data_IF_495369270231
#
_entry.id   IF_495369270231
#
_cell.length_a   1.000
_cell.length_b   1.000
_cell.length_c   1.000
_cell.angle_alpha   90.00
_cell.angle_beta   90.00
_cell.angle_gamma   90.00
#
_symmetry.space_group_name_H-M   'P 1'
#
loop_
_entity.id
_entity.type
_entity.pdbx_description
1 polymer ?
#
# COMPACT_ATOMS: atom_id res chain seq x y z
N UNK A 1 13.33 12.33 -14.69
CA UNK A 1 12.42 11.93 -13.79
C UNK A 1 11.91 10.56 -14.04
N UNK A 2 11.77 9.37 -12.88
CA UNK A 2 11.90 8.17 -12.94
C UNK A 2 11.00 7.57 -11.74
N UNK A 3 10.45 8.26 -11.35
CA UNK A 3 9.75 8.29 -9.50
C UNK A 3 8.15 7.79 -9.60
N UNK A 4 7.50 8.51 -10.59
CA UNK A 4 6.15 8.90 -11.15
C UNK A 4 5.45 7.94 -11.87
N UNK A 5 6.34 6.76 -12.13
CA UNK A 5 5.39 6.14 -13.09
C UNK A 5 5.92 4.21 -12.46
N UNK A 6 6.64 4.85 -11.45
CA UNK A 6 6.51 3.31 -10.52
C UNK A 6 5.70 3.42 -9.63
N UNK A 7 5.47 5.13 -8.88
CA UNK A 7 4.44 5.04 -7.92
C UNK A 7 3.21 4.18 -7.98
N UNK A 8 2.77 4.84 -9.79
CA UNK A 8 1.18 4.74 -9.58
C UNK A 8 1.38 2.77 -9.66
N UNK A 9 1.90 1.91 -9.83
CA UNK A 9 1.85 0.52 -10.14
C UNK A 9 1.26 -0.11 -8.99
N UNK A 10 1.95 -0.07 -8.08
CA UNK A 10 2.16 -0.54 -6.70
C UNK A 10 0.86 -1.00 -6.23
N UNK A 11 -0.29 -0.04 -5.90
CA UNK A 11 -1.62 0.53 -5.64
C UNK A 11 -2.09 0.09 -6.33
N UNK A 12 -2.30 0.05 -7.32
CA UNK A 12 -3.65 -0.92 -8.53
C UNK A 12 -2.93 -2.60 -8.54
N UNK A 13 -1.64 -2.90 -8.16
CA UNK A 13 -0.97 -4.11 -8.80
C UNK A 13 -1.58 -5.07 -7.18
N UNK A 14 -1.40 -4.37 -6.08
CA UNK A 14 -1.35 -4.66 -4.62
C UNK A 14 -3.54 -5.48 -4.36
N UNK A 15 -4.23 -4.34 -5.11
CA UNK A 15 -5.65 -4.54 -5.07
C UNK A 15 -5.99 -5.79 -5.87
N UNK A 16 -5.66 -5.36 -6.94
CA UNK A 16 -5.65 -6.50 -8.44
C UNK A 16 -5.23 -7.75 -8.09
N UNK A 17 -4.27 -8.01 -7.14
CA UNK A 17 -3.64 -9.84 -6.70
C UNK A 17 -4.48 -9.87 -5.26
N UNK A 18 -5.43 -9.08 -4.77
CA UNK A 18 -5.66 -9.75 -3.64
C UNK A 18 -7.41 -9.91 -4.46
N UNK A 19 -7.76 -9.49 -5.62
CA UNK A 19 -8.62 -9.87 -6.30
C UNK A 19 -8.70 -11.22 -7.26
N UNK A 20 -7.64 -11.11 -7.86
CA UNK A 20 -6.99 -12.25 -8.46
C UNK A 20 -7.05 -13.96 -7.24
N UNK A 21 -6.54 -13.47 -6.14
CA UNK A 21 -6.05 -14.33 -4.93
C UNK A 21 -7.21 -14.41 -3.96
N UNK A 22 -8.43 -14.70 -3.87
CA UNK A 22 -9.45 -14.99 -3.00
C UNK A 22 -9.40 -15.82 -1.71
N UNK A 23 -8.39 -16.68 -1.98
CA UNK A 23 -7.76 -17.97 -0.96
C UNK A 23 -7.51 -16.68 0.28
N UNK A 24 -6.91 -15.52 0.09
CA UNK A 24 -6.22 -14.85 1.03
C UNK A 24 -7.07 -14.19 2.41
N UNK A 25 -8.07 -14.11 1.91
CA UNK A 25 -9.05 -13.69 2.69
C UNK A 25 -8.96 -14.67 3.97
N UNK A 26 -8.89 -15.78 2.96
CA UNK A 26 -8.93 -17.27 4.66
C UNK A 26 -7.49 -17.50 4.87
N UNK A 27 -6.86 -16.62 4.56
CA UNK A 27 -5.46 -17.14 4.70
C UNK A 27 -4.77 -16.16 6.22
N UNK A 28 -4.74 -17.14 7.15
CA UNK A 28 -4.47 -15.78 8.32
C UNK A 28 -2.97 -15.42 8.41
N UNK A 29 -2.47 -14.15 8.60
CA UNK A 29 -1.78 -13.45 8.85
C UNK A 29 -0.82 -13.90 10.06
N UNK A 30 0.15 -14.77 9.86
CA UNK A 30 1.25 -15.03 10.74
C UNK A 30 2.46 -14.59 10.59
N UNK A 31 2.64 -13.54 11.29
CA UNK A 31 4.03 -12.74 11.13
C UNK A 31 4.89 -12.35 12.32
N UNK A 32 6.13 -12.61 12.22
CA UNK A 32 7.01 -11.93 13.09
C UNK A 32 6.68 -10.45 13.07
N UNK A 33 6.79 -9.84 12.06
CA UNK A 33 6.30 -8.25 11.73
C UNK A 33 5.27 -7.90 12.22
N UNK A 34 4.54 -8.56 12.33
CA UNK A 34 3.04 -8.04 12.77
C UNK A 34 3.36 -6.93 14.20
N UNK A 35 4.47 -7.24 15.23
CA UNK A 35 5.03 -6.09 16.28
C UNK A 35 5.22 -4.78 15.48
N UNK A 36 5.86 -4.70 14.23
CA UNK A 36 6.32 -3.40 13.75
C UNK A 36 5.09 -2.95 12.46
N UNK A 37 4.52 -3.99 11.82
CA UNK A 37 3.30 -3.37 10.94
C UNK A 37 1.95 -3.57 11.57
N UNK A 38 1.62 -4.59 12.68
CA UNK A 38 0.03 -4.55 12.67
C UNK A 38 -0.47 -6.29 12.78
N UNK A 39 -1.09 -6.42 13.42
CA UNK A 39 -1.70 -7.56 13.35
C UNK A 39 -3.05 -7.22 12.38
N UNK A 40 -3.32 -8.42 11.39
CA UNK A 40 -4.35 -8.30 10.27
C UNK A 40 -4.83 -9.49 10.16
N UNK A 41 -6.46 -10.01 10.45
CA UNK A 41 -7.02 -10.77 10.36
C UNK A 41 -6.82 -12.16 9.37
N UNK A 42 -6.34 -10.91 8.08
CA UNK A 42 -5.84 -12.44 6.82
C UNK A 42 -4.63 -11.20 5.85
N UNK A 43 -4.55 -12.35 5.19
CA UNK A 43 -3.33 -11.99 4.14
C UNK A 43 -3.71 -10.47 3.48
N UNK A 44 -4.90 -10.91 2.79
CA UNK A 44 -5.67 -9.94 2.32
C UNK A 44 -6.14 -8.63 2.61
N UNK A 45 -6.32 -8.58 4.27
CA UNK A 45 -6.04 -7.48 4.56
C UNK A 45 -4.75 -6.71 4.61
N UNK A 46 -3.57 -7.42 5.23
CA UNK A 46 -2.12 -6.85 4.89
C UNK A 46 -1.72 -6.39 3.53
N UNK A 47 -2.28 -6.60 2.34
CA UNK A 47 -2.44 -6.35 1.24
C UNK A 47 -3.08 -5.30 1.10
N UNK A 48 -4.37 -5.07 1.46
CA UNK A 48 -5.20 -3.85 1.51
C UNK A 48 -4.19 -2.31 1.88
N UNK A 49 -3.68 -2.74 3.60
CA UNK A 49 -3.46 -1.83 4.10
C UNK A 49 -2.15 -1.44 3.31
N UNK A 50 -1.41 -2.24 3.09
CA UNK A 50 -0.05 -1.74 2.26
C UNK A 50 -0.62 -0.87 0.95
N UNK A 51 -1.34 -1.64 -0.23
CA UNK A 51 -1.80 -0.62 -1.13
C UNK A 51 -2.54 0.98 -0.67
N UNK A 52 -3.07 0.68 0.20
CA UNK A 52 -3.34 1.53 1.03
C UNK A 52 -2.62 3.18 2.00
N UNK A 53 -1.44 2.44 2.18
CA UNK A 53 -0.47 3.16 2.62
C UNK A 53 0.66 3.97 1.66
N UNK A 54 0.31 2.92 0.32
CA UNK A 54 1.21 3.87 -0.90
C UNK A 54 0.26 4.71 -1.77
N UNK A 55 -1.49 4.54 -1.69
CA UNK A 55 -2.29 5.78 -1.56
C UNK A 55 -2.03 7.31 -0.77
N UNK A 56 -1.49 6.72 0.44
CA UNK A 56 -1.65 8.14 1.35
C UNK A 56 0.09 8.67 0.91
N UNK A 57 0.99 7.99 0.50
CA UNK A 57 2.28 8.15 0.40
C UNK A 57 2.57 9.33 -0.71
N UNK A 58 2.00 8.61 -2.05
CA UNK A 58 1.47 9.47 -3.11
C UNK A 58 0.89 10.40 -2.78
N UNK A 59 -0.30 10.66 -2.24
CA UNK A 59 -1.05 11.85 -2.03
C UNK A 59 -0.25 13.27 -1.15
N UNK A 60 0.10 12.81 -0.41
CA UNK A 60 1.93 13.73 0.18
C UNK A 60 3.06 13.57 0.16
N UNK A 61 3.09 13.20 -1.50
CA UNK A 61 3.59 13.55 -2.01
C UNK A 61 3.91 14.43 -2.73
N UNK A 62 2.54 14.43 -3.73
CA UNK A 62 1.89 15.68 -4.67
C UNK A 62 1.65 16.74 -3.40
N UNK A 63 0.94 16.31 -2.16
CA UNK A 63 0.72 17.08 -1.64
C UNK A 63 2.00 18.39 -1.26
N UNK A 64 3.14 17.70 -1.01
CA UNK A 64 4.90 18.59 -1.17
C UNK A 64 5.29 18.77 -2.41
N UNK A 65 4.58 18.25 -3.46
CA UNK A 65 4.80 18.93 -4.88
C UNK A 65 4.09 20.34 -4.87
N UNK A 66 3.19 20.93 -4.57
CA UNK A 66 2.33 20.82 -4.73
C UNK A 66 2.50 22.77 -3.74
N UNK A 67 3.04 22.56 -2.87
CA UNK A 67 3.85 23.71 -1.80
C UNK A 67 4.70 24.50 -2.79
N UNK A 68 4.26 25.41 -2.80
CA UNK A 68 5.77 26.58 -3.29
C UNK A 68 6.51 26.57 -2.33
N UNK A 69 7.74 26.49 -2.80
CA UNK A 69 8.54 26.75 -2.04
C UNK A 69 8.71 28.50 -2.07
N UNK A 70 8.27 28.92 -1.54
CA UNK A 70 8.61 30.46 -0.92
C UNK A 70 9.60 30.32 -0.50
N UNK A 71 11.05 30.86 -0.68
CA UNK A 71 11.66 31.52 -0.27
C UNK A 71 12.24 32.51 -0.24
#
# INVERSE_FOLDING_TARGET
MLNADFEDHAEHEYMTLVSEHPEWESTPYESTFTVDYGSFESLADLFRQIGHDERVHKEESLSQLRKPRFN
#
